data_IF_635767754951
#
_entry.id   IF_635767754951
#
_cell.length_a   1.000
_cell.length_b   1.000
_cell.length_c   1.000
_cell.angle_alpha   90.00
_cell.angle_beta   90.00
_cell.angle_gamma   90.00
#
_symmetry.space_group_name_H-M   'P 1'
#
loop_
_entity.id
_entity.type
_entity.pdbx_description
1 polymer ?
#
# COMPACT_ATOMS: atom_id res chain seq x y z
N UNK A 1 9.04 -2.08 23.75
CA UNK A 1 7.19 -2.17 23.93
C UNK A 1 7.03 -2.61 24.99
N UNK A 2 5.75 -1.60 25.73
CA UNK A 2 5.39 -1.96 27.37
C UNK A 2 4.95 -3.35 27.27
N UNK A 3 5.59 -3.88 28.04
CA UNK A 3 5.01 -5.50 28.39
C UNK A 3 3.76 -5.81 28.59
N UNK A 4 2.75 -5.01 28.95
CA UNK A 4 1.41 -5.22 28.66
C UNK A 4 1.34 -5.66 27.02
N UNK A 5 1.37 -4.68 25.87
CA UNK A 5 1.06 -4.53 25.03
C UNK A 5 2.21 -6.17 24.35
N UNK A 6 3.06 -6.24 24.71
CA UNK A 6 3.51 -7.50 24.30
C UNK A 6 2.72 -8.70 24.59
N UNK A 7 2.46 -8.40 25.81
CA UNK A 7 1.59 -9.49 26.48
C UNK A 7 0.30 -9.87 25.64
N UNK A 8 -0.72 -8.52 25.48
CA UNK A 8 -1.62 -8.70 24.59
C UNK A 8 -1.37 -9.24 23.63
N UNK A 9 -1.09 -8.99 22.67
CA UNK A 9 -0.16 -9.27 20.75
C UNK A 9 -0.01 -10.65 21.30
N UNK A 10 0.78 -11.44 22.07
CA UNK A 10 0.41 -12.95 22.29
C UNK A 10 -0.25 -13.38 22.02
N UNK A 11 -1.59 -13.23 23.17
CA UNK A 11 -2.68 -13.49 23.30
C UNK A 11 -3.72 -13.51 21.71
N UNK A 12 -3.32 -12.36 21.42
CA UNK A 12 -4.65 -12.47 20.05
C UNK A 12 -3.60 -12.73 19.31
N UNK A 13 -2.52 -13.22 18.85
CA UNK A 13 -1.82 -14.18 18.22
C UNK A 13 -2.25 -15.29 18.00
N UNK A 14 -2.37 -16.09 19.63
CA UNK A 14 -2.63 -17.60 19.93
C UNK A 14 -4.32 -18.03 19.28
N UNK A 15 -4.80 -16.56 20.07
CA UNK A 15 -6.24 -16.71 19.35
C UNK A 15 -6.87 -17.07 17.69
N UNK A 16 -5.52 -16.38 17.46
CA UNK A 16 -6.00 -16.31 15.69
C UNK A 16 -5.05 -17.41 15.08
N UNK A 17 -4.48 -18.28 15.81
CA UNK A 17 -3.54 -19.58 15.90
C UNK A 17 -2.30 -18.79 14.63
N UNK A 18 -1.51 -17.61 15.06
CA UNK A 18 -0.81 -16.94 14.34
C UNK A 18 0.49 -16.91 15.20
N UNK A 19 1.53 -16.81 14.45
CA UNK A 19 3.05 -16.07 15.56
C UNK A 19 2.74 -14.53 16.12
N UNK A 20 3.25 -14.30 16.84
CA UNK A 20 3.11 -13.05 16.98
C UNK A 20 3.49 -11.62 16.13
N UNK A 21 4.48 -12.24 15.30
CA UNK A 21 5.15 -11.58 13.80
C UNK A 21 4.22 -11.42 12.91
N UNK A 22 3.45 -12.38 12.56
CA UNK A 22 2.21 -12.60 11.62
C UNK A 22 1.38 -11.90 12.04
N UNK A 23 1.10 -11.96 13.69
CA UNK A 23 -0.07 -10.98 14.34
C UNK A 23 -0.08 -9.39 13.75
N UNK A 24 1.43 -9.10 14.20
CA UNK A 24 1.82 -7.68 13.77
C UNK A 24 1.99 -7.45 12.82
N UNK A 25 2.27 -8.29 11.47
CA UNK A 25 2.13 -7.84 10.11
C UNK A 25 0.92 -7.58 9.55
N UNK A 26 -0.26 -8.67 9.89
CA UNK A 26 -1.40 -7.97 9.72
C UNK A 26 -2.15 -7.20 10.18
N UNK A 27 -1.67 -6.20 11.56
CA UNK A 27 -2.51 -5.48 11.78
C UNK A 27 -1.31 -4.21 11.07
N UNK A 28 -0.03 -4.33 10.39
CA UNK A 28 0.13 -3.50 9.97
C UNK A 28 -0.20 -3.21 8.62
N UNK A 29 -0.74 -4.24 8.04
CA UNK A 29 -1.48 -4.35 6.64
C UNK A 29 -2.39 -3.51 6.80
N UNK A 30 -3.05 -4.06 7.45
CA UNK A 30 -4.62 -3.28 8.06
C UNK A 30 -4.98 -1.97 8.44
N UNK A 31 -3.72 -1.79 9.37
CA UNK A 31 -3.79 0.40 9.33
C UNK A 31 -3.08 0.54 8.24
N UNK A 32 -1.99 0.37 7.27
CA UNK A 32 -1.62 0.89 5.99
C UNK A 32 -2.44 0.77 4.60
N UNK A 33 -3.45 -0.05 4.52
CA UNK A 33 -4.06 -0.43 3.40
C UNK A 33 -5.75 -1.08 4.41
N UNK A 34 -6.31 0.21 4.79
CA UNK A 34 -7.40 0.08 4.85
C UNK A 34 -8.60 -0.46 3.75
N UNK A 35 -9.67 -1.35 3.88
CA UNK A 35 -10.71 -1.75 2.23
C UNK A 35 -11.53 -0.31 2.36
N UNK A 36 -11.57 0.77 3.16
CA UNK A 36 -12.15 1.71 2.61
C UNK A 36 -11.45 2.61 2.02
N UNK A 37 -10.38 2.40 2.11
CA UNK A 37 -9.08 3.65 0.78
C UNK A 37 -10.00 3.49 -0.60
N UNK A 38 -9.84 4.58 -1.41
CA UNK A 38 -9.88 4.57 -2.69
C UNK A 38 -8.37 3.81 -3.28
N UNK A 39 -8.82 2.99 -4.22
CA UNK A 39 -8.02 2.06 -4.96
C UNK A 39 -7.97 3.10 -6.23
N UNK A 40 -7.46 4.20 -6.13
CA UNK A 40 -6.97 5.78 -6.93
C UNK A 40 -6.61 5.12 -8.62
N UNK A 41 -5.59 3.91 -8.86
CA UNK A 41 -4.71 3.38 -9.91
C UNK A 41 -6.13 2.57 -10.88
N UNK A 42 -6.65 1.28 -9.96
CA UNK A 42 -7.83 0.81 -10.65
C UNK A 42 -9.51 1.51 -10.74
N UNK A 43 -8.87 2.60 -10.14
CA UNK A 43 -10.77 3.56 -10.66
C UNK A 43 -10.12 4.21 -11.77
N UNK A 44 -8.92 4.92 -12.08
CA UNK A 44 -8.55 5.32 -12.91
C UNK A 44 -8.24 4.68 -14.14
N UNK A 45 -8.17 3.59 -14.33
CA UNK A 45 -7.51 2.71 -15.23
C UNK A 45 -8.92 1.98 -15.82
N UNK A 46 -10.16 1.85 -14.84
CA UNK A 46 -11.53 2.34 -15.18
C UNK A 46 -12.04 2.80 -15.61
N UNK A 47 -11.92 4.03 -15.53
CA UNK A 47 -12.30 5.19 -16.25
C UNK A 47 -11.53 5.08 -17.58
N UNK A 48 -9.99 5.01 -17.64
CA UNK A 48 -9.23 4.67 -18.85
C UNK A 48 -10.38 4.18 -20.54
N UNK A 49 -10.20 2.68 -19.52
CA UNK A 49 -11.12 1.86 -20.51
C UNK A 49 -12.11 1.73 -21.04
N UNK A 50 -13.38 2.56 -20.12
CA UNK A 50 -14.46 3.54 -20.13
C UNK A 50 -14.82 4.07 -20.96
N UNK A 51 -13.45 5.07 -21.37
CA UNK A 51 -13.48 6.06 -22.58
C UNK A 51 -12.77 5.96 -23.67
N UNK A 52 -11.71 4.36 -23.57
CA UNK A 52 -11.67 4.11 -24.67
C UNK A 52 -10.19 4.99 -24.74
N UNK A 53 -8.99 4.96 -23.78
CA UNK A 53 -7.83 5.62 -23.63
C UNK A 53 -7.01 4.15 -23.75
N UNK A 54 -5.94 4.79 -24.37
CA UNK A 54 -5.12 3.75 -25.17
C UNK A 54 -3.16 3.80 -24.81
N UNK A 55 -2.34 3.43 -24.55
CA UNK A 55 -0.97 3.22 -24.57
C UNK A 55 -0.60 4.65 -25.46
N UNK A 56 -1.01 4.67 -26.51
CA UNK A 56 -0.71 5.87 -27.57
C UNK A 56 -1.19 7.20 -26.95
N UNK A 57 -2.29 7.46 -26.41
CA UNK A 57 -2.59 8.55 -25.95
C UNK A 57 -2.08 9.21 -24.47
N UNK A 58 -0.24 7.81 -24.10
CA UNK A 58 -0.05 8.66 -23.09
C UNK A 58 1.76 8.36 -23.43
N UNK A 59 2.14 8.62 -24.74
CA UNK A 59 3.20 8.52 -25.42
C UNK A 59 3.41 10.01 -25.09
N UNK A 60 2.97 11.00 -25.24
CA UNK A 60 3.40 12.53 -25.12
C UNK A 60 4.11 12.48 -23.35
N UNK A 61 4.02 11.95 -22.19
CA UNK A 61 4.18 11.80 -21.21
C UNK A 61 5.34 10.96 -21.47
N UNK A 62 6.07 10.55 -21.88
CA UNK A 62 8.23 10.22 -22.25
C UNK A 62 8.32 11.44 -22.85
N UNK A 63 7.80 12.07 -23.32
CA UNK A 63 8.70 13.41 -24.07
C UNK A 63 8.39 14.42 -23.35
N UNK A 64 7.35 14.81 -22.28
CA UNK A 64 7.57 15.57 -20.99
C UNK A 64 7.80 15.62 -20.44
N UNK A 65 8.22 14.13 -19.44
CA UNK A 65 8.10 14.28 -18.25
C UNK A 65 9.46 14.56 -17.71
N UNK A 66 9.81 14.73 -16.91
CA UNK A 66 11.49 15.04 -16.38
C UNK A 66 12.05 13.66 -15.93
N UNK A 67 13.02 13.32 -16.73
CA UNK A 67 13.97 12.20 -16.47
C UNK A 67 15.02 12.14 -15.67
N UNK A 68 14.91 13.11 -14.75
CA UNK A 68 16.29 13.11 -13.61
C UNK A 68 15.90 12.16 -12.37
N UNK A 69 16.59 11.10 -12.44
CA UNK A 69 16.59 10.33 -11.31
C UNK A 69 15.69 10.70 -10.27
N UNK A 70 15.02 9.63 -8.94
CA UNK A 70 14.18 10.40 -8.30
C UNK A 70 15.51 10.64 -6.85
N UNK A 71 16.02 11.44 -6.36
CA UNK A 71 16.87 11.43 -4.94
C UNK A 71 16.26 10.51 -3.89
N UNK A 72 16.70 9.44 -3.62
CA UNK A 72 15.74 8.68 -2.03
C UNK A 72 15.86 9.93 -1.26
N UNK A 73 14.46 9.68 -0.56
CA UNK A 73 14.59 10.20 0.77
C UNK A 73 15.35 9.70 1.43
N UNK A 74 16.08 10.71 2.70
CA UNK A 74 16.80 10.26 3.71
C UNK A 74 15.47 9.27 5.06
N UNK A 75 15.40 8.17 5.54
CA UNK A 75 14.78 7.94 6.68
C UNK A 75 15.63 8.02 7.59
N UNK A 76 15.07 8.97 8.45
CA UNK A 76 15.93 9.41 9.86
C UNK A 76 15.08 8.48 10.81
#
# INVERSE_FOLDING_TARGET
>A
MPDDVHRALRMRAAQHGHSTEAEVREILATAVKPETRVRLGEALAALGRKIGLTNEDFEVFDRVRDKTPAVPPRLE
#
